data_IF_102759532616
#
_entry.id   IF_102759532616
#
_cell.length_a   1.000
_cell.length_b   1.000
_cell.length_c   1.000
_cell.angle_alpha   90.00
_cell.angle_beta   90.00
_cell.angle_gamma   90.00
#
_symmetry.space_group_name_H-M   'P 1'
#
loop_
_entity.id
_entity.type
_entity.pdbx_description
1 polymer ?
#
# COMPACT_ATOMS: atom_id res chain seq x y z
N UNK A 1 1.63 -1.05 -13.15
CA UNK A 1 2.56 -0.70 -11.76
C UNK A 1 3.95 -1.49 -11.93
N UNK A 2 4.03 -1.88 -13.23
CA UNK A 2 5.51 -2.37 -13.29
C UNK A 2 6.81 -1.71 -12.50
N UNK A 3 6.83 -0.28 -12.27
CA UNK A 3 7.54 0.34 -11.91
C UNK A 3 8.08 0.02 -9.96
N UNK A 4 6.61 -0.08 -9.85
CA UNK A 4 6.67 -0.28 -8.45
C UNK A 4 7.35 -1.75 -7.73
N UNK A 5 6.87 -2.84 -8.96
CA UNK A 5 7.25 -3.90 -8.70
C UNK A 5 8.99 -4.54 -8.80
N UNK A 6 9.08 -3.53 -10.34
CA UNK A 6 10.99 -3.26 -10.27
C UNK A 6 11.30 -3.37 -9.11
N UNK A 7 11.23 -1.70 -8.69
CA UNK A 7 12.03 -0.96 -7.48
C UNK A 7 11.79 -1.77 -6.08
N UNK A 8 10.42 -2.28 -5.95
CA UNK A 8 10.50 -2.38 -4.58
C UNK A 8 10.10 -3.69 -4.22
N UNK A 9 10.03 -4.68 -5.38
CA UNK A 9 9.49 -5.73 -5.47
C UNK A 9 8.66 -6.74 -3.98
N UNK A 10 7.28 -5.42 -4.34
CA UNK A 10 6.42 -5.94 -2.90
C UNK A 10 6.32 -7.60 -3.03
N UNK A 11 6.03 -8.07 -1.52
CA UNK A 11 5.61 -8.99 -1.70
C UNK A 11 3.81 -9.08 -1.84
N UNK A 12 3.03 -7.54 -1.22
CA UNK A 12 1.60 -7.78 -1.64
C UNK A 12 1.33 -6.08 -2.09
N UNK A 13 0.51 -5.96 -2.55
CA UNK A 13 -0.16 -4.77 -2.95
C UNK A 13 -1.88 -4.94 -1.97
N UNK A 14 -2.28 -3.77 -1.57
CA UNK A 14 -3.29 -3.74 -1.28
C UNK A 14 -4.22 -2.95 -1.50
N UNK A 15 -5.28 -2.74 -1.84
CA UNK A 15 -6.11 -1.56 -2.70
C UNK A 15 -7.43 -1.49 -0.93
N UNK A 16 -7.54 -0.60 -0.80
CA UNK A 16 -8.18 -0.41 0.76
C UNK A 16 -8.91 1.07 0.56
N UNK A 17 -9.90 0.93 1.99
CA UNK A 17 -10.63 2.47 1.76
C UNK A 17 -11.83 2.46 0.89
N UNK A 18 -12.43 3.52 0.71
CA UNK A 18 -14.21 3.70 -0.20
C UNK A 18 -13.60 2.89 -1.41
N UNK A 19 -12.73 2.74 -2.41
CA UNK A 19 -12.55 2.26 -3.57
C UNK A 19 -12.26 0.44 -3.51
N UNK A 20 -12.46 -0.03 -2.45
CA UNK A 20 -12.48 -1.61 -1.96
C UNK A 20 -13.47 -2.02 -1.49
N UNK A 21 -15.01 -1.12 -1.90
CA UNK A 21 -16.06 -1.58 -1.79
C UNK A 21 -17.14 -0.55 -2.91
N UNK A 22 -16.60 0.11 -3.63
CA UNK A 22 -17.32 0.97 -4.57
C UNK A 22 -17.59 1.10 -5.75
N UNK A 23 -17.94 0.85 -7.10
CA UNK A 23 -18.00 0.79 -8.40
C UNK A 23 -18.09 2.45 -9.03
N UNK A 24 -17.28 3.29 -7.85
CA UNK A 24 -17.90 4.78 -8.17
C UNK A 24 -16.22 5.19 -8.45
N UNK A 25 -16.39 5.46 -9.84
CA UNK A 25 -15.75 7.76 -10.30
C UNK A 25 -13.72 7.81 -9.79
N UNK A 26 -13.93 7.49 -10.85
CA UNK A 26 -13.12 8.81 -11.88
C UNK A 26 -12.01 9.63 -11.45
N UNK A 27 -11.95 10.24 -10.11
CA UNK A 27 -11.59 11.20 -9.54
C UNK A 27 -10.87 10.72 -7.99
N UNK A 28 -11.11 9.54 -7.72
CA UNK A 28 -11.20 9.59 -6.04
C UNK A 28 -9.34 9.14 -5.91
N UNK A 29 -9.34 9.45 -4.65
CA UNK A 29 -7.42 9.15 -3.80
C UNK A 29 -7.18 7.40 -3.76
N UNK A 30 -6.74 7.28 -4.28
CA UNK A 30 -6.56 5.41 -4.22
C UNK A 30 -5.76 5.48 -2.89
N UNK A 31 -6.15 4.42 -2.31
CA UNK A 31 -5.37 3.89 -0.62
C UNK A 31 -5.14 2.68 -1.06
N UNK A 32 -3.70 2.71 -0.75
CA UNK A 32 -3.17 1.46 -1.34
C UNK A 32 -2.15 1.42 0.06
N UNK A 33 -1.74 -0.53 0.69
CA UNK A 33 -0.91 -0.59 1.33
C UNK A 33 0.06 -1.23 0.46
N UNK A 34 1.72 -0.87 0.83
CA UNK A 34 2.20 -1.92 0.16
C UNK A 34 2.93 -2.55 1.27
N UNK A 35 3.52 -4.11 0.71
CA UNK A 35 4.47 -4.69 1.48
C UNK A 35 5.37 -4.87 0.57
N UNK A 36 6.64 -4.88 1.61
CA UNK A 36 8.20 -4.95 1.18
C UNK A 36 9.51 -5.08 1.83
N UNK A 37 10.07 -6.30 2.29
CA UNK A 37 11.58 -6.09 2.39
C UNK A 37 11.95 -4.88 2.31
N UNK A 38 11.55 -4.23 1.09
CA UNK A 38 12.79 -3.30 0.70
C UNK A 38 13.04 -1.86 1.51
N UNK A 39 11.42 -1.75 2.54
CA UNK A 39 11.25 -0.54 3.44
C UNK A 39 12.44 -0.66 4.59
N UNK A 40 12.63 -1.65 4.78
CA UNK A 40 13.38 -2.32 6.05
C UNK A 40 14.43 -1.17 6.38
N UNK A 41 15.31 -0.57 5.86
CA UNK A 41 16.35 0.47 5.99
C UNK A 41 15.84 1.82 5.44
N UNK A 42 14.59 1.96 4.83
CA UNK A 42 13.77 3.45 4.63
C UNK A 42 13.31 3.99 6.15
N UNK A 43 13.23 5.08 6.50
CA UNK A 43 12.56 5.60 7.14
C UNK A 43 11.08 6.15 6.73
N UNK A 44 10.27 5.96 7.50
CA UNK A 44 8.74 5.66 6.87
C UNK A 44 8.11 7.06 6.18
N UNK A 45 8.64 7.98 6.43
CA UNK A 45 8.02 9.35 5.48
C UNK A 45 8.95 8.98 3.93
N UNK A 46 10.44 8.78 3.95
CA UNK A 46 11.05 8.25 2.77
C UNK A 46 10.47 7.50 2.13
N UNK A 47 9.73 5.80 2.59
CA UNK A 47 9.14 5.00 2.10
C UNK A 47 8.11 5.58 1.12
N UNK A 48 6.82 6.47 1.87
CA UNK A 48 6.47 6.61 1.19
C UNK A 48 6.30 8.39 0.19
N UNK A 49 6.98 8.50 -0.03
CA UNK A 49 7.84 9.70 -0.54
C UNK A 49 8.81 8.65 -2.40
N UNK A 50 9.01 7.64 -1.59
CA UNK A 50 10.13 7.34 -2.67
C UNK A 50 8.81 6.36 -3.49
N UNK A 51 7.67 5.83 -2.91
CA UNK A 51 6.67 4.96 -3.64
C UNK A 51 5.36 6.47 -4.21
N UNK A 52 5.35 7.46 -4.03
CA UNK A 52 4.88 8.21 -3.99
C UNK A 52 5.81 8.80 -5.63
N UNK A 53 6.61 9.18 -5.70
CA UNK A 53 7.71 9.64 -7.09
C UNK A 53 7.44 8.39 -8.25
N UNK A 54 7.75 7.39 -7.56
CA UNK A 54 7.99 5.88 -8.64
C UNK A 54 6.77 5.64 -9.14
N UNK A 55 5.56 5.68 -8.64
CA UNK A 55 4.32 5.59 -8.91
C UNK A 55 3.99 6.72 -10.14
N UNK A 56 4.84 8.34 -9.89
CA UNK A 56 3.91 9.18 -10.84
C UNK A 56 2.76 9.29 -11.32
N UNK A 57 1.45 8.95 -10.27
CA UNK A 57 0.31 8.47 -10.93
C UNK A 57 -0.67 10.02 -11.12
N UNK A 58 -1.25 10.13 -12.22
CA UNK A 58 -1.94 11.64 -12.16
C UNK A 58 -3.58 11.36 -11.25
N UNK A 59 -3.71 10.35 -10.33
CA UNK A 59 -4.25 10.61 -9.49
C UNK A 59 -4.10 10.57 -7.97
N UNK A 60 -4.37 11.52 -6.85
CA UNK A 60 -4.10 11.60 -5.47
C UNK A 60 -4.13 9.70 -4.83
N UNK A 61 -2.81 9.61 -4.35
CA UNK A 61 -2.26 8.46 -3.97
C UNK A 61 -2.45 8.80 -2.27
N UNK A 62 -3.25 7.67 -1.60
CA UNK A 62 -2.50 7.69 0.02
C UNK A 62 -1.76 6.36 -0.20
N UNK A 63 -0.80 6.09 0.65
CA UNK A 63 0.42 4.91 0.20
C UNK A 63 0.75 4.75 1.94
N UNK A 64 0.23 3.35 2.48
CA UNK A 64 1.05 3.13 3.43
C UNK A 64 1.99 1.91 3.25
N UNK A 65 3.58 2.26 3.41
CA UNK A 65 4.98 1.20 3.17
C UNK A 65 5.07 0.50 4.79
N UNK A 66 4.38 -1.22 4.57
CA UNK A 66 5.43 -1.84 5.72
C UNK A 66 5.84 -2.44 5.07
N UNK A 67 7.39 -3.06 6.07
CA UNK A 67 7.35 -4.55 5.99
C UNK A 67 6.66 -5.38 6.17
N UNK A 68 7.06 -6.68 5.95
CA UNK A 68 6.06 -7.69 6.13
C UNK A 68 5.66 -7.84 7.89
N UNK A 69 6.85 -8.12 8.18
CA UNK A 69 7.07 -8.09 9.63
C UNK A 69 6.42 -7.08 10.51
N UNK A 70 6.37 -5.66 10.32
CA UNK A 70 5.20 -4.59 10.48
C UNK A 70 3.99 -4.64 10.06
N UNK A 71 3.92 -5.15 9.15
CA UNK A 71 2.36 -5.70 8.62
C UNK A 71 1.60 -6.58 9.54
N UNK A 72 2.43 -7.70 9.83
CA UNK A 72 2.07 -8.40 10.53
C UNK A 72 1.75 -8.13 12.01
N UNK A 73 2.53 -7.69 12.63
CA UNK A 73 2.40 -6.77 13.69
C UNK A 73 0.95 -5.83 13.73
N UNK A 74 0.91 -4.89 13.12
CA UNK A 74 0.26 -4.14 12.54
C UNK A 74 -1.41 -4.85 12.20
N UNK A 75 -1.35 -6.49 11.85
CA UNK A 75 -2.34 -6.97 11.93
C UNK A 75 -3.02 -7.82 12.77
N UNK A 76 -2.58 -7.41 13.83
CA UNK A 76 -3.09 -8.21 14.97
C UNK A 76 -3.21 -6.57 15.99
N UNK A 77 -3.38 -5.65 15.71
CA UNK A 77 -4.10 -4.24 16.68
C UNK A 77 -5.17 -4.41 16.65
N UNK A 78 -6.14 -3.10 17.66
CA UNK A 78 -7.43 -3.17 17.21
C UNK A 78 -7.05 -1.91 16.28
N UNK A 79 -7.03 -1.98 15.32
CA UNK A 79 -7.73 -0.07 14.41
C UNK A 79 -7.93 -0.71 12.86
N UNK A 80 -7.99 0.34 12.49
CA UNK A 80 -8.59 0.20 10.77
C UNK A 80 -7.45 -0.12 9.62
N UNK A 81 -6.41 -0.12 10.27
CA UNK A 81 -5.28 -0.54 9.05
C UNK A 81 -5.23 -1.78 9.16
N UNK A 82 -5.38 -2.62 10.71
CA UNK A 82 -5.96 -4.40 10.99
C UNK A 82 -6.66 -4.57 9.96
N UNK A 83 -7.63 -4.27 10.19
CA UNK A 83 -8.88 -4.26 9.41
C UNK A 83 -8.79 -4.02 7.28
N UNK A 84 -8.05 -3.01 7.19
CA UNK A 84 -7.80 -2.81 6.19
C UNK A 84 -6.97 -4.08 4.96
N UNK A 85 -5.51 -4.25 6.58
CA UNK A 85 -4.99 -5.52 6.14
C UNK A 85 -5.32 -6.97 6.10
N UNK A 86 -6.80 -7.34 6.44
CA UNK A 86 -6.92 -8.49 6.58
C UNK A 86 -8.39 -8.02 5.43
N UNK A 87 -8.98 -7.27 5.14
CA UNK A 87 -10.39 -7.07 4.16
C UNK A 87 -9.91 -6.13 2.76
N UNK A 88 -8.97 -6.01 2.77
CA UNK A 88 -8.88 -4.80 1.34
C UNK A 88 -8.65 -5.90 0.08
N UNK A 89 -8.66 -5.11 -0.62
CA UNK A 89 -8.71 -6.02 -2.08
C UNK A 89 -7.19 -6.45 -2.80
N UNK A 90 -6.60 -7.44 -2.56
CA UNK A 90 -5.11 -7.73 -3.17
C UNK A 90 -4.79 -7.32 -4.49
N UNK A 91 -4.63 -6.78 -5.19
CA UNK A 91 -3.86 -6.24 -6.31
C UNK A 91 -2.91 -6.89 -6.88
N UNK A 92 -2.13 -7.37 -5.97
CA UNK A 92 -0.89 -7.68 -6.36
C UNK A 92 -0.40 -8.70 -5.32
N UNK A 93 0.10 -10.21 -5.43
CA UNK A 93 0.85 -10.87 -4.75
C UNK A 93 1.98 -11.79 -5.14
N UNK A 94 2.93 -12.11 -4.84
CA UNK A 94 4.18 -12.82 -4.82
C UNK A 94 4.72 -13.84 -3.69
#
# INVERSE_FOLDING_TARGET
MPELIEQFQPQQVILFGSQATSSTLKDSDLDLIIISEKFKDLPWLERIFEVLWTLKSPIPLDVLCYTPEEAQAKGQEISWVAQALKQGIILFRR
#
